data_IF_733265339407
#
_entry.id   IF_733265339407
#
_cell.length_a   1.000
_cell.length_b   1.000
_cell.length_c   1.000
_cell.angle_alpha   90.00
_cell.angle_beta   90.00
_cell.angle_gamma   90.00
#
_symmetry.space_group_name_H-M   'P 1'
#
loop_
_entity.id
_entity.type
_entity.pdbx_description
1 polymer ?
#
# COMPACT_ATOMS: atom_id res chain seq x y z
N UNK A 1 2.98 -33.66 -7.17
CA UNK A 1 4.72 -33.77 -7.40
C UNK A 1 4.74 -32.38 -6.55
N UNK A 2 6.25 -32.96 -5.23
CA UNK A 2 6.67 -31.59 -4.87
C UNK A 2 7.82 -31.00 -5.66
N UNK A 3 8.07 -29.50 -5.27
CA UNK A 3 8.68 -28.69 -5.85
C UNK A 3 9.79 -28.74 -5.15
N UNK A 4 10.80 -28.49 -5.72
CA UNK A 4 12.34 -28.42 -4.53
C UNK A 4 13.27 -26.93 -5.25
N UNK A 5 12.57 -26.18 -4.00
CA UNK A 5 13.59 -25.14 -4.15
C UNK A 5 14.72 -24.86 -3.20
N UNK A 6 15.77 -24.32 -3.96
CA UNK A 6 17.19 -24.45 -2.96
C UNK A 6 17.62 -23.12 -3.70
N UNK A 7 18.10 -22.26 -2.59
CA UNK A 7 18.91 -21.51 -2.36
C UNK A 7 19.94 -21.03 -1.63
N UNK A 8 21.11 -20.47 -1.57
CA UNK A 8 22.05 -20.61 -0.56
C UNK A 8 22.64 -19.08 -0.31
N UNK A 9 22.85 -18.78 1.31
CA UNK A 9 22.95 -17.60 1.42
C UNK A 9 23.88 -16.81 0.97
N UNK A 10 23.60 -15.45 0.91
CA UNK A 10 24.90 -14.81 0.29
C UNK A 10 24.74 -15.14 -1.09
N UNK A 11 24.14 -16.00 -1.76
CA UNK A 11 24.13 -16.29 -3.16
C UNK A 11 22.89 -15.70 -4.09
N UNK A 12 23.30 -15.20 -5.07
CA UNK A 12 21.83 -14.29 -5.91
C UNK A 12 21.77 -15.88 -6.75
N UNK A 13 22.06 -16.83 -6.92
CA UNK A 13 22.32 -17.95 -7.77
C UNK A 13 20.95 -19.47 -7.00
N UNK A 14 20.24 -19.41 -7.80
CA UNK A 14 18.91 -21.02 -6.62
C UNK A 14 18.93 -21.43 -7.99
N UNK A 15 17.94 -22.97 -7.47
CA UNK A 15 17.35 -23.51 -8.34
C UNK A 15 16.31 -23.99 -7.98
N UNK A 16 15.20 -24.19 -8.99
CA UNK A 16 14.15 -24.90 -8.72
C UNK A 16 13.82 -26.39 -9.12
N UNK A 17 13.84 -27.40 -8.81
CA UNK A 17 13.57 -28.68 -9.27
C UNK A 17 15.27 -28.92 -10.20
N UNK A 18 16.07 -28.59 -9.83
CA UNK A 18 17.52 -28.65 -10.59
C UNK A 18 17.66 -27.41 -11.37
N UNK A 19 16.93 -27.07 -11.62
CA UNK A 19 16.83 -25.57 -12.74
C UNK A 19 17.60 -24.75 -12.17
N UNK A 20 19.06 -24.04 -13.13
CA UNK A 20 19.25 -22.62 -12.24
C UNK A 20 18.48 -21.66 -12.48
N UNK A 21 18.42 -20.58 -11.97
CA UNK A 21 18.12 -18.77 -11.89
C UNK A 21 18.82 -18.14 -11.10
N UNK A 22 18.35 -16.74 -11.56
CA UNK A 22 19.48 -16.04 -10.45
C UNK A 22 18.20 -15.06 -9.94
N UNK A 23 18.77 -14.71 -8.60
CA UNK A 23 17.52 -14.06 -7.74
C UNK A 23 17.57 -12.66 -7.85
N UNK A 24 16.64 -11.39 -7.64
CA UNK A 24 17.28 -9.96 -7.79
C UNK A 24 17.55 -9.67 -6.49
N UNK A 25 18.13 -10.19 -5.10
CA UNK A 25 19.16 -10.20 -4.31
C UNK A 25 19.31 -11.44 -3.60
N UNK A 26 20.44 -11.83 -2.51
CA UNK A 26 20.53 -12.60 -2.52
C UNK A 26 19.97 -13.16 -1.13
N UNK A 27 20.03 -14.19 -0.73
CA UNK A 27 19.47 -14.82 0.47
C UNK A 27 20.68 -13.97 1.78
N UNK A 28 19.57 -13.53 2.89
CA UNK A 28 20.34 -12.69 3.87
C UNK A 28 20.32 -13.45 5.77
N UNK A 29 21.16 -13.85 6.14
CA UNK A 29 20.43 -14.17 7.98
C UNK A 29 20.52 -12.81 8.44
N UNK A 30 19.35 -12.11 8.91
CA UNK A 30 19.14 -11.30 9.66
C UNK A 30 19.02 -11.17 11.40
N UNK A 31 19.61 -10.93 12.14
CA UNK A 31 19.38 -10.81 13.84
C UNK A 31 17.85 -10.11 13.98
N UNK A 32 17.05 -10.58 14.09
CA UNK A 32 16.09 -10.31 15.18
C UNK A 32 16.16 -9.44 16.53
N UNK A 33 16.32 -8.27 16.37
CA UNK A 33 16.85 -7.88 17.92
C UNK A 33 15.82 -7.88 19.09
N UNK A 34 14.37 -7.18 18.55
CA UNK A 34 13.62 -8.09 19.70
C UNK A 34 12.99 -8.97 20.16
N UNK A 35 13.76 -10.21 19.15
CA UNK A 35 13.44 -11.67 19.52
C UNK A 35 13.92 -12.15 20.32
N UNK A 36 15.54 -11.43 20.27
CA UNK A 36 17.21 -12.28 19.96
C UNK A 36 17.07 -13.52 19.04
N UNK A 37 16.28 -13.71 17.77
CA UNK A 37 16.43 -14.99 16.97
C UNK A 37 16.78 -14.53 15.53
N UNK A 38 17.52 -15.59 14.57
CA UNK A 38 17.89 -14.98 13.58
C UNK A 38 16.67 -15.74 12.51
N UNK A 39 16.68 -14.63 11.56
CA UNK A 39 15.62 -15.07 10.56
C UNK A 39 16.92 -15.01 9.16
N UNK A 40 16.11 -16.06 7.51
CA UNK A 40 16.40 -16.19 6.45
C UNK A 40 15.73 -14.69 5.93
N UNK A 41 16.21 -13.71 5.29
CA UNK A 41 15.52 -12.70 4.46
C UNK A 41 15.67 -13.65 2.97
N UNK A 42 14.72 -13.53 2.12
CA UNK A 42 14.55 -14.33 0.79
C UNK A 42 13.79 -13.27 0.01
N UNK A 43 13.85 -13.28 -1.52
CA UNK A 43 13.11 -11.71 -2.14
C UNK A 43 11.68 -12.71 -2.74
N UNK A 44 10.97 -12.47 -1.77
CA UNK A 44 9.72 -13.38 -1.50
C UNK A 44 8.75 -13.30 -2.61
N UNK A 45 8.67 -12.12 -3.61
CA UNK A 45 8.41 -12.39 -4.65
C UNK A 45 8.46 -13.02 -5.82
N UNK A 46 9.64 -13.17 -6.33
CA UNK A 46 10.25 -14.59 -7.09
C UNK A 46 9.95 -15.47 -6.79
N UNK A 47 10.25 -15.80 -5.53
CA UNK A 47 9.94 -17.12 -4.79
C UNK A 47 8.70 -17.68 -4.53
N UNK A 48 7.63 -16.69 -4.51
CA UNK A 48 6.37 -17.01 -4.70
C UNK A 48 5.95 -17.44 -6.28
N UNK A 49 6.50 -16.42 -6.61
CA UNK A 49 6.28 -16.89 -8.63
C UNK A 49 7.17 -17.94 -9.21
N UNK A 50 7.89 -18.49 -9.14
CA UNK A 50 8.94 -19.99 -9.13
C UNK A 50 8.09 -20.64 -8.86
N UNK A 51 7.50 -20.70 -7.32
CA UNK A 51 6.59 -21.92 -6.60
C UNK A 51 5.04 -22.05 -7.37
N UNK A 52 4.98 -21.21 -8.31
CA UNK A 52 3.46 -20.88 -8.36
C UNK A 52 2.66 -20.48 -7.84
N UNK A 53 2.61 -19.24 -6.69
CA UNK A 53 1.93 -18.80 -6.28
C UNK A 53 1.81 -17.17 -6.28
N UNK A 54 0.86 -16.36 -5.98
CA UNK A 54 0.74 -15.08 -6.17
C UNK A 54 1.29 -14.62 -4.66
N UNK A 55 2.03 -13.21 -5.08
CA UNK A 55 2.72 -12.32 -3.98
C UNK A 55 2.42 -11.04 -3.72
N UNK A 56 1.71 -10.65 -3.06
CA UNK A 56 1.21 -9.01 -2.96
C UNK A 56 2.17 -8.14 -2.02
N UNK A 57 2.62 -7.38 -2.14
CA UNK A 57 3.40 -6.50 -1.45
C UNK A 57 2.68 -5.33 -0.66
N UNK A 58 2.18 -4.93 0.83
CA UNK A 58 1.83 -3.93 1.15
C UNK A 58 2.70 -2.99 1.47
N UNK A 59 3.42 -1.85 1.08
CA UNK A 59 4.36 -0.91 1.33
C UNK A 59 4.09 -0.37 2.25
N UNK A 60 2.60 -0.04 2.62
CA UNK A 60 2.06 0.59 3.85
C UNK A 60 1.98 -0.13 5.37
N UNK A 61 1.44 -1.54 4.94
CA UNK A 61 1.56 -2.34 5.99
C UNK A 61 2.71 -2.98 6.15
N UNK A 62 3.77 -3.12 5.16
CA UNK A 62 5.13 -3.51 5.62
C UNK A 62 4.75 -5.30 5.22
N UNK A 63 3.87 -5.54 4.82
CA UNK A 63 3.43 -6.87 4.82
C UNK A 63 3.46 -7.92 3.47
N UNK A 64 3.85 -8.86 3.08
CA UNK A 64 3.60 -9.96 1.80
C UNK A 64 2.57 -10.92 2.36
N UNK A 65 1.42 -10.75 1.51
CA UNK A 65 0.41 -12.06 1.14
C UNK A 65 0.87 -13.33 0.50
N UNK A 66 1.09 -13.99 0.46
CA UNK A 66 1.08 -15.19 -0.31
C UNK A 66 0.06 -15.89 -0.94
N UNK A 67 -0.63 -16.30 -1.48
CA UNK A 67 -1.68 -16.90 -2.18
C UNK A 67 -1.75 -17.81 -3.26
N UNK A 68 -2.09 -19.08 -2.89
CA UNK A 68 -2.19 -20.56 -4.13
C UNK A 68 -3.18 -19.12 -4.90
N UNK A 69 -2.07 -19.44 -6.67
CA UNK A 69 -3.07 -19.00 -7.91
C UNK A 69 -4.08 -19.79 -7.92
N UNK A 70 -4.79 -19.52 -8.54
CA UNK A 70 -6.04 -20.54 -9.11
C UNK A 70 -5.18 -20.65 -10.77
N UNK A 71 -4.98 -22.09 -11.66
CA UNK A 71 -4.49 -21.68 -12.70
C UNK A 71 -5.27 -21.46 -13.42
N UNK A 72 -5.39 -20.67 -14.27
CA UNK A 72 -5.56 -20.37 -15.48
C UNK A 72 -4.75 -19.57 -16.32
N UNK A 73 -4.34 -20.16 -17.08
CA UNK A 73 -3.21 -20.12 -18.35
C UNK A 73 -4.06 -18.90 -19.10
N UNK A 74 -3.13 -17.56 -19.36
CA UNK A 74 -3.17 -17.22 -20.04
C UNK A 74 -3.40 -17.28 -21.44
N UNK A 75 -4.37 -16.96 -22.46
CA UNK A 75 -4.34 -17.31 -23.74
C UNK A 75 -3.91 -15.89 -24.71
N UNK A 76 -3.07 -15.77 -25.61
CA UNK A 76 -3.22 -14.94 -26.53
C UNK A 76 -3.98 -13.67 -27.28
N UNK A 77 -4.52 -12.96 -26.86
CA UNK A 77 -5.61 -11.72 -27.39
C UNK A 77 -4.91 -11.30 -28.35
N UNK A 78 -6.26 -11.80 -29.76
CA UNK A 78 -6.37 -11.35 -30.92
C UNK A 78 -7.56 -10.72 -30.76
N UNK A 79 -8.29 -9.37 -31.09
CA UNK A 79 -9.06 -8.31 -31.15
C UNK A 79 -10.14 -8.80 -32.24
N UNK A 80 -11.39 -9.19 -31.45
CA UNK A 80 -12.55 -9.43 -32.22
C UNK A 80 -13.82 -8.50 -31.47
N UNK A 81 -14.09 -7.81 -32.39
CA UNK A 81 -15.38 -6.86 -32.33
C UNK A 81 -16.73 -7.92 -32.33
N UNK A 82 -17.26 -7.94 -31.01
CA UNK A 82 -18.88 -8.31 -31.20
C UNK A 82 -19.53 -8.33 -30.03
N UNK A 83 -20.86 -7.39 -30.08
CA UNK A 83 -22.02 -7.07 -29.01
C UNK A 83 -22.20 -8.00 -28.06
N UNK A 84 -23.20 -7.69 -26.92
CA UNK A 84 -22.74 -8.18 -25.72
C UNK A 84 -24.02 -9.39 -25.76
N UNK A 85 -23.77 -10.58 -24.89
CA UNK A 85 -25.04 -11.16 -24.86
C UNK A 85 -24.91 -11.85 -23.31
N UNK A 86 -25.67 -11.75 -22.25
CA UNK A 86 -25.75 -12.14 -21.25
C UNK A 86 -25.34 -13.67 -20.59
N UNK A 87 -24.95 -13.88 -19.68
CA UNK A 87 -24.99 -15.19 -18.95
C UNK A 87 -24.01 -15.13 -17.82
N UNK A 88 -24.62 -15.30 -16.74
CA UNK A 88 -24.08 -15.48 -15.76
C UNK A 88 -22.87 -16.69 -15.64
N UNK A 89 -21.71 -16.72 -14.83
CA UNK A 89 -20.92 -17.09 -14.35
C UNK A 89 -20.52 -17.27 -12.97
N UNK A 90 -20.91 -18.14 -11.89
CA UNK A 90 -20.72 -18.72 -11.00
C UNK A 90 -19.20 -18.84 -10.90
N UNK A 91 -18.39 -17.53 -10.11
CA UNK A 91 -17.32 -17.63 -10.02
C UNK A 91 -16.56 -16.87 -8.56
N UNK A 92 -16.15 -18.16 -7.73
CA UNK A 92 -15.91 -18.10 -6.31
C UNK A 92 -14.53 -16.99 -6.83
N UNK A 93 -15.53 -15.96 -5.94
CA UNK A 93 -14.00 -14.41 -6.17
C UNK A 93 -13.65 -15.35 -4.14
N UNK A 94 -12.24 -15.20 -4.22
CA UNK A 94 -11.37 -15.35 -3.02
C UNK A 94 -11.99 -13.80 -2.06
N UNK A 95 -12.80 -13.60 -1.28
CA UNK A 95 -13.35 -12.56 -0.44
C UNK A 95 -12.22 -12.52 0.53
N UNK A 96 -11.15 -11.61 0.18
CA UNK A 96 -10.63 -10.83 1.82
C UNK A 96 -11.63 -10.59 2.12
N UNK A 97 -11.74 -11.09 3.62
CA UNK A 97 -12.76 -10.59 4.23
C UNK A 97 -12.58 -9.62 5.10
N UNK A 98 -11.73 -8.38 5.02
CA UNK A 98 -11.84 -7.26 6.20
C UNK A 98 -13.00 -7.10 6.49
N UNK A 99 -13.14 -7.92 8.15
CA UNK A 99 -14.27 -8.18 9.34
C UNK A 99 -14.75 -7.02 8.64
N UNK A 100 -16.41 -6.90 8.65
CA UNK A 100 -17.04 -5.57 8.72
C UNK A 100 -17.24 -5.07 10.26
N UNK A 101 -16.80 -5.19 10.87
CA UNK A 101 -16.32 -4.98 12.07
C UNK A 101 -15.12 -4.13 12.29
N UNK A 102 -14.10 -4.06 11.89
CA UNK A 102 -12.96 -3.76 11.87
C UNK A 102 -12.96 -2.35 11.24
N UNK A 103 -13.33 -1.61 11.10
CA UNK A 103 -13.31 -0.28 10.49
C UNK A 103 -13.50 1.25 11.18
N UNK A 104 -13.11 2.08 10.72
CA UNK A 104 -13.30 3.53 11.57
C UNK A 104 -14.33 3.89 10.69
N UNK A 105 -14.58 4.01 9.12
CA UNK A 105 -15.03 4.67 8.14
C UNK A 105 -15.40 3.73 7.08
N UNK A 106 -16.68 3.56 6.43
CA UNK A 106 -17.42 2.69 5.48
C UNK A 106 -17.71 3.52 4.21
N UNK A 107 -17.37 3.29 3.56
CA UNK A 107 -17.66 4.42 2.01
C UNK A 107 -18.54 3.58 1.11
N UNK A 108 -19.38 3.82 0.46
CA UNK A 108 -20.27 2.80 -0.66
C UNK A 108 -19.64 3.71 -1.47
N UNK A 109 -19.49 2.70 -2.94
CA UNK A 109 -18.69 2.87 -3.79
C UNK A 109 -19.61 3.57 -5.04
N UNK A 110 -20.24 3.70 -6.21
CA UNK A 110 -20.97 4.05 -6.82
C UNK A 110 -21.09 2.55 -7.87
N UNK A 111 -22.29 2.07 -8.63
CA UNK A 111 -22.51 1.41 -9.39
C UNK A 111 -20.94 1.18 -9.93
N UNK A 112 -20.48 0.30 -10.75
CA UNK A 112 -19.62 0.13 -11.86
C UNK A 112 -18.04 0.83 -11.46
N UNK A 113 -18.45 1.46 -10.11
CA UNK A 113 -16.56 2.14 -10.33
C UNK A 113 -15.64 0.91 -10.04
N UNK A 114 -14.90 1.17 -10.75
CA UNK A 114 -13.59 0.16 -10.75
C UNK A 114 -12.97 0.89 -9.45
N UNK A 115 -12.55 -0.73 -8.56
CA UNK A 115 -11.23 -0.92 -7.77
C UNK A 115 -9.74 0.08 -8.20
N UNK A 116 -9.79 -0.01 -9.69
CA UNK A 116 -8.71 0.64 -10.18
C UNK A 116 -8.32 1.98 -10.20
N UNK A 117 -9.60 2.71 -9.92
CA UNK A 117 -10.23 3.99 -10.59
C UNK A 117 -9.51 4.31 -8.89
N UNK A 118 -9.17 3.71 -8.07
CA UNK A 118 -9.28 4.34 -6.57
C UNK A 118 -7.84 4.02 -6.20
N UNK A 119 -7.33 5.32 -5.61
CA UNK A 119 -6.15 5.18 -4.65
C UNK A 119 -6.32 5.83 -3.79
N UNK A 120 -5.31 5.99 -3.06
CA UNK A 120 -4.94 7.09 -2.19
C UNK A 120 -3.52 7.03 -1.44
N UNK A 121 -3.89 8.68 -1.10
CA UNK A 121 -2.69 9.07 -0.47
C UNK A 121 -2.19 9.46 1.20
N UNK A 122 -1.89 9.04 1.70
CA UNK A 122 -1.62 9.10 3.45
C UNK A 122 -0.25 10.74 3.49
N UNK A 123 -0.90 11.90 3.73
CA UNK A 123 -1.13 12.84 3.90
C UNK A 123 -0.66 13.32 5.69
N UNK A 124 0.30 12.59 6.47
CA UNK A 124 0.53 12.50 7.48
C UNK A 124 0.98 14.39 8.13
N UNK A 125 1.21 14.88 7.43
CA UNK A 125 1.50 16.54 7.35
C UNK A 125 0.27 17.39 7.60
N UNK A 126 -0.52 17.08 6.93
CA UNK A 126 -1.84 17.74 6.48
C UNK A 126 -2.78 16.59 7.90
N UNK A 127 -2.75 15.98 8.50
CA UNK A 127 -3.50 14.93 9.24
C UNK A 127 -4.53 14.43 8.22
N UNK A 128 -4.49 13.88 7.02
CA UNK A 128 -5.22 13.41 6.29
C UNK A 128 -4.92 12.55 5.54
N UNK A 129 -5.81 11.47 5.30
CA UNK A 129 -6.17 10.65 4.28
C UNK A 129 -6.48 11.12 2.86
N UNK A 130 -6.31 10.82 1.78
CA UNK A 130 -7.10 11.38 0.84
C UNK A 130 -7.18 10.31 0.21
N UNK A 131 -8.47 10.08 -0.04
CA UNK A 131 -9.09 8.86 -1.35
C UNK A 131 -9.03 9.44 -2.91
N UNK A 132 -8.45 9.13 -3.46
CA UNK A 132 -8.33 9.96 -5.32
C UNK A 132 -9.40 8.77 -5.87
N UNK A 133 -10.15 9.84 -6.91
CA UNK A 133 -10.92 8.39 -7.49
C UNK A 133 -10.75 9.33 -9.24
N UNK A 134 -10.68 8.58 -10.25
CA UNK A 134 -10.42 9.16 -11.71
C UNK A 134 -12.35 9.57 -11.87
N UNK A 135 -13.02 10.59 -12.05
CA UNK A 135 -13.96 11.18 -12.26
C UNK A 135 -14.18 11.70 -11.28
N UNK A 136 -16.04 12.60 -11.72
CA UNK A 136 -16.13 13.20 -11.11
C UNK A 136 -17.58 12.92 -10.28
N UNK A 137 -17.41 12.46 -8.94
CA UNK A 137 -18.49 11.13 -8.51
C UNK A 137 -18.76 12.63 -6.91
N UNK A 138 -18.57 14.01 -6.87
CA UNK A 138 -19.01 14.78 -6.35
C UNK A 138 -20.05 14.61 -5.36
N UNK A 139 -21.48 14.50 -5.95
CA UNK A 139 -22.51 14.64 -6.15
C UNK A 139 -22.98 13.34 -4.78
N UNK A 140 -22.31 11.98 -5.51
CA UNK A 140 -22.49 10.87 -4.65
C UNK A 140 -21.61 10.73 -3.20
N UNK A 141 -20.69 11.28 -3.21
CA UNK A 141 -19.93 10.95 -2.08
C UNK A 141 -20.39 12.27 -1.06
N UNK A 142 -20.66 13.01 -1.57
CA UNK A 142 -21.91 14.31 -0.34
C UNK A 142 -22.43 14.01 -0.07
N UNK A 143 -22.89 12.98 -0.28
CA UNK A 143 -25.02 12.24 0.41
C UNK A 143 -23.83 11.43 1.66
N UNK A 144 -24.46 11.68 2.26
CA UNK A 144 -24.50 11.30 3.67
C UNK A 144 -24.61 9.66 4.14
N UNK A 145 -25.69 9.38 3.31
CA UNK A 145 -26.32 8.05 3.48
C UNK A 145 -25.30 7.12 3.09
N UNK A 146 -24.40 7.74 2.09
CA UNK A 146 -23.52 6.66 1.58
C UNK A 146 -22.11 6.22 2.03
N UNK A 147 -21.89 7.01 3.15
CA UNK A 147 -20.72 6.66 4.63
C UNK A 147 -21.19 6.42 5.61
N UNK A 148 -20.76 5.60 6.53
CA UNK A 148 -20.78 5.15 7.98
C UNK A 148 -19.50 5.64 8.17
N UNK A 149 -19.57 6.46 9.28
CA UNK A 149 -18.38 7.19 10.20
C UNK A 149 -18.47 6.93 11.69
N UNK A 150 -17.82 5.98 12.38
CA UNK A 150 -17.64 5.08 13.58
C UNK A 150 -16.85 6.51 14.59
N UNK A 151 -15.72 7.29 14.01
CA UNK A 151 -14.70 8.14 14.80
C UNK A 151 -15.09 9.59 14.39
N UNK A 152 -14.64 10.49 15.63
CA UNK A 152 -14.56 11.91 15.37
C UNK A 152 -13.33 12.11 14.42
N UNK A 153 -13.94 12.60 12.62
CA UNK A 153 -13.49 13.04 11.67
C UNK A 153 -14.03 14.32 11.19
N UNK A 154 -13.11 15.05 10.25
CA UNK A 154 -13.36 15.53 9.23
C UNK A 154 -13.90 14.99 8.07
N UNK A 155 -14.64 15.19 7.24
CA UNK A 155 -14.88 14.19 5.52
C UNK A 155 -15.44 15.21 5.27
N UNK A 156 -14.29 15.61 4.08
CA UNK A 156 -14.56 16.48 3.18
C UNK A 156 -14.34 16.06 1.09
N UNK A 157 -15.35 16.43 0.35
CA UNK A 157 -15.14 16.43 -1.34
C UNK A 157 -15.08 17.38 -1.72
N UNK A 158 -14.15 17.20 -2.69
CA UNK A 158 -13.63 18.01 -3.51
C UNK A 158 -13.41 17.56 -5.36
N UNK A 159 -13.42 18.26 -5.79
CA UNK A 159 -13.02 17.78 -7.23
C UNK A 159 -12.17 18.76 -8.21
N UNK A 160 -10.84 18.43 -8.06
CA UNK A 160 -9.94 19.02 -9.51
C UNK A 160 -8.72 18.09 -10.19
N UNK A 161 -8.59 18.68 -11.49
CA UNK A 161 -8.16 17.86 -12.49
C UNK A 161 -8.68 16.24 -12.99
N UNK A 162 -10.04 16.79 -12.99
CA UNK A 162 -10.62 15.48 -13.42
C UNK A 162 -10.59 14.38 -12.64
N UNK A 163 -10.18 14.62 -11.60
CA UNK A 163 -10.43 13.46 -9.99
C UNK A 163 -11.23 14.21 -8.72
N UNK A 164 -12.37 13.36 -8.57
CA UNK A 164 -12.71 13.44 -7.05
C UNK A 164 -11.87 13.18 -6.08
N UNK A 165 -11.78 13.74 -5.00
CA UNK A 165 -10.75 13.60 -3.56
C UNK A 165 -12.08 13.89 -2.14
N UNK A 166 -11.75 12.35 -1.49
CA UNK A 166 -12.40 11.98 0.01
C UNK A 166 -11.66 12.48 0.58
N UNK A 167 -11.16 13.78 1.26
CA UNK A 167 -10.49 14.19 2.07
C UNK A 167 -11.39 13.67 3.53
N UNK A 168 -10.10 12.68 4.42
CA UNK A 168 -10.41 12.52 6.16
C UNK A 168 -9.42 13.10 6.35
N UNK A 169 -9.78 14.16 7.18
CA UNK A 169 -9.15 14.46 8.08
C UNK A 169 -9.30 14.37 9.52
N UNK A 170 -8.49 14.38 10.45
CA UNK A 170 -7.60 14.25 11.58
C UNK A 170 -7.54 15.17 12.46
N UNK A 171 -8.08 14.80 13.69
CA UNK A 171 -6.85 16.19 14.83
C UNK A 171 -5.06 16.22 14.78
N UNK A 172 -4.95 15.07 15.25
CA UNK A 172 -3.47 14.51 15.63
C UNK A 172 -3.05 13.63 13.93
N UNK A 173 -1.95 13.29 13.94
CA UNK A 173 -1.38 12.74 12.86
C UNK A 173 -2.02 10.90 13.37
N UNK A 174 -2.01 10.30 12.20
CA UNK A 174 -3.08 9.14 12.75
C UNK A 174 -2.37 8.02 11.28
N UNK A 175 -2.16 6.59 11.76
CA UNK A 175 -1.90 5.87 10.56
C UNK A 175 -2.93 5.58 9.85
N UNK A 176 -3.23 5.28 8.94
CA UNK A 176 -4.68 4.83 7.97
C UNK A 176 -3.93 3.39 7.05
N UNK A 177 -4.96 2.68 7.26
CA UNK A 177 -5.25 1.67 6.62
C UNK A 177 -6.21 1.60 5.25
N UNK A 178 -6.35 1.30 3.91
CA UNK A 178 -7.37 1.46 3.23
C UNK A 178 -7.92 0.05 2.81
N UNK A 179 -8.98 -0.70 2.36
CA UNK A 179 -8.68 -1.83 1.63
C UNK A 179 -10.54 -1.42 0.77
N UNK A 180 -10.91 -2.32 -0.26
CA UNK A 180 -12.03 -2.15 -1.14
C UNK A 180 -12.65 -3.58 -1.46
N UNK A 181 -13.73 -3.76 -1.10
CA UNK A 181 -14.60 -4.36 -2.02
C UNK A 181 -15.22 -4.07 -3.27
N UNK A 182 -16.01 -4.81 -3.68
CA UNK A 182 -16.99 -4.21 -4.87
C UNK A 182 -17.45 -3.20 -4.86
N UNK A 183 -18.11 -3.32 -3.40
CA UNK A 183 -19.30 -2.17 -2.99
C UNK A 183 -19.11 -1.09 -2.10
N UNK A 184 -17.73 -1.03 -1.19
CA UNK A 184 -17.18 -0.39 -0.14
C UNK A 184 -15.61 0.06 -0.58
N UNK A 185 -15.28 1.29 -0.03
CA UNK A 185 -14.08 1.42 0.70
C UNK A 185 -14.44 1.83 2.08
N UNK A 186 -13.15 1.11 3.17
CA UNK A 186 -13.04 0.56 4.52
C UNK A 186 -11.50 1.39 4.45
N UNK A 187 -12.01 2.74 5.50
CA UNK A 187 -10.82 2.96 6.04
C UNK A 187 -10.74 2.33 7.27
N UNK A 188 -9.76 2.28 8.30
CA UNK A 188 -9.58 2.19 9.36
C UNK A 188 -7.92 2.65 9.79
N UNK A 189 -8.65 3.73 10.86
CA UNK A 189 -7.14 4.52 11.52
C UNK A 189 -7.15 4.36 13.16
N UNK A 190 -5.91 4.76 13.13
CA UNK A 190 -5.47 4.80 15.00
C UNK A 190 -3.90 5.68 14.95
N UNK A 191 -3.90 5.65 16.10
CA UNK A 191 -2.61 6.38 16.49
C UNK A 191 -1.35 5.82 15.67
N UNK A 192 0.10 6.02 15.24
CA UNK A 192 0.55 5.40 14.50
C UNK A 192 1.69 4.10 15.06
N UNK A 193 1.62 4.03 16.13
CA UNK A 193 2.09 3.08 17.15
C UNK A 193 1.06 1.79 17.48
N UNK A 194 0.01 2.30 17.09
CA UNK A 194 -0.93 1.23 17.22
C UNK A 194 -1.54 0.35 15.68
N UNK A 195 -1.02 1.22 14.85
CA UNK A 195 -0.95 0.81 13.43
C UNK A 195 0.29 0.08 12.45
N UNK A 196 1.58 0.43 13.24
CA UNK A 196 2.74 0.14 12.74
C UNK A 196 3.71 -0.46 13.73
N UNK A 197 4.21 -1.28 13.22
CA UNK A 197 5.09 -2.24 14.24
C UNK A 197 6.60 -1.30 14.31
N UNK A 198 6.55 -0.43 13.69
CA UNK A 198 7.91 0.89 14.03
C UNK A 198 7.26 1.99 13.32
N UNK A 199 7.38 2.97 14.30
CA UNK A 199 7.44 4.69 13.73
C UNK A 199 8.61 5.01 13.77
N UNK A 200 9.28 5.83 12.66
CA UNK A 200 10.26 6.54 12.91
C UNK A 200 10.22 7.72 12.79
N UNK A 201 10.49 8.44 13.45
CA UNK A 201 10.26 10.32 13.45
C UNK A 201 11.72 11.09 13.23
N UNK A 202 11.66 11.38 12.03
CA UNK A 202 12.88 12.38 11.93
C UNK A 202 12.42 13.57 11.91
N UNK A 203 13.04 14.77 12.63
CA UNK A 203 13.01 16.19 12.69
C UNK A 203 13.66 16.86 12.32
N UNK A 204 13.51 17.58 11.26
CA UNK A 204 15.14 18.49 10.74
C UNK A 204 14.83 19.72 11.77
N UNK A 205 16.69 19.62 12.38
CA UNK A 205 16.75 21.35 13.17
C UNK A 205 16.18 22.02 11.92
N UNK A 206 16.47 22.90 13.03
CA UNK A 206 16.03 24.75 12.71
C UNK A 206 14.26 24.54 12.14
N UNK A 207 14.21 25.81 11.58
CA UNK A 207 12.96 25.88 10.86
C UNK A 207 11.95 27.61 11.31
N UNK A 208 10.87 27.91 9.93
CA UNK A 208 10.69 28.93 10.31
C UNK A 208 11.32 30.25 10.61
N UNK A 209 11.23 30.89 11.36
CA UNK A 209 12.48 31.99 11.75
C UNK A 209 13.72 31.62 12.25
N UNK A 210 13.74 30.51 12.84
CA UNK A 210 15.21 30.25 13.06
C UNK A 210 15.81 29.70 11.91
N UNK A 211 16.46 30.23 11.01
CA UNK A 211 17.44 29.86 9.96
C UNK A 211 18.65 28.93 10.58
N UNK A 212 19.49 28.82 11.82
CA UNK A 212 20.44 27.84 12.18
C UNK A 212 21.88 28.71 11.52
N UNK A 213 22.77 28.51 11.70
CA UNK A 213 24.10 29.11 10.80
C UNK A 213 23.77 28.93 9.92
N UNK A 214 24.44 30.38 9.22
CA UNK A 214 24.13 30.80 7.67
C UNK A 214 26.16 30.87 7.52
N UNK A 215 26.24 30.97 6.49
CA UNK A 215 27.84 30.85 5.45
C UNK A 215 27.53 30.45 4.31
N UNK A 216 28.61 30.74 3.25
CA UNK A 216 29.61 30.49 1.77
C UNK A 216 27.74 30.12 0.95
N UNK A 217 26.47 30.94 1.23
CA UNK A 217 25.30 31.11 0.51
C UNK A 217 24.38 29.73 1.05
N UNK A 218 24.82 28.95 1.86
CA UNK A 218 23.91 28.40 2.55
C UNK A 218 23.33 28.59 4.22
N UNK A 219 22.21 28.24 4.04
CA UNK A 219 21.41 28.32 5.31
C UNK A 219 21.19 26.87 5.58
N UNK A 220 21.66 26.48 6.95
CA UNK A 220 20.85 25.29 7.97
C UNK A 220 20.10 24.77 8.01
N UNK A 221 18.69 25.47 8.15
CA UNK A 221 17.62 24.99 8.24
C UNK A 221 17.28 24.28 6.93
N UNK A 222 17.35 25.34 5.87
CA UNK A 222 17.73 24.56 4.09
C UNK A 222 17.87 23.06 3.85
N UNK A 223 19.29 22.94 4.30
CA UNK A 223 20.20 22.01 4.43
C UNK A 223 19.62 20.65 5.46
N UNK A 224 19.26 20.88 6.48
CA UNK A 224 18.78 19.24 7.64
C UNK A 224 17.41 19.50 7.23
N UNK A 225 16.49 20.41 6.25
CA UNK A 225 15.25 19.87 6.04
C UNK A 225 15.55 19.34 4.45
N UNK A 226 16.23 19.67 3.52
CA UNK A 226 17.07 18.11 2.57
C UNK A 226 17.35 17.28 2.70
N UNK A 227 18.39 17.07 4.00
CA UNK A 227 18.67 15.95 4.13
C UNK A 227 17.69 14.48 5.20
N UNK A 228 16.41 15.28 5.58
CA UNK A 228 15.59 14.42 6.22
C UNK A 228 14.22 14.12 5.01
N UNK A 229 14.23 15.25 3.58
CA UNK A 229 13.91 14.78 2.34
C UNK A 229 13.91 13.80 1.84
N UNK A 230 15.80 13.53 1.69
CA UNK A 230 16.30 12.50 1.07
C UNK A 230 15.85 11.27 1.69
N UNK A 231 16.35 11.51 3.36
CA UNK A 231 15.35 10.04 4.08
C UNK A 231 14.63 9.91 3.53
N UNK A 232 13.51 10.59 3.67
CA UNK A 232 12.15 9.96 3.08
C UNK A 232 11.98 9.37 2.41
N UNK A 233 12.38 9.77 0.75
CA UNK A 233 12.63 9.24 -0.45
C UNK A 233 13.46 8.00 -0.37
N UNK A 234 14.06 7.80 0.13
CA UNK A 234 15.02 6.89 0.22
C UNK A 234 14.15 5.71 1.18
N UNK A 235 13.79 6.05 2.23
CA UNK A 235 12.39 5.08 2.59
C UNK A 235 11.46 4.79 2.11
N UNK A 236 10.93 5.83 1.04
CA UNK A 236 9.51 5.70 0.20
C UNK A 236 9.78 4.59 -0.87
N UNK A 237 11.40 4.25 -1.33
CA UNK A 237 11.34 4.10 -2.80
C UNK A 237 12.21 2.31 -2.06
N UNK A 238 12.73 2.34 -1.03
CA UNK A 238 13.63 0.93 -0.78
C UNK A 238 12.09 -0.03 -0.44
N UNK A 239 11.83 -1.11 -1.23
CA UNK A 239 11.11 -1.94 -0.97
C UNK A 239 11.32 -3.44 -0.32
N UNK A 240 11.97 -1.96 1.32
CA UNK A 240 12.37 -3.68 2.43
C UNK A 240 11.05 -4.52 2.98
#
# INVERSE_FOLDING_TARGET
NSQKLVMTLNSRTATLNGKKFTLPSAPRKIRYIAKKKNYIMVPGDIVAKKLGLNYSWNNRLLSGVISKGSTAKPAPSTPSNTKPQTSNPSGSTTKITASESDYSIRIKKPDGLSSSSISSNDDYWNKQLQIIIDGDYRNFFNTASNRTIKDSLTYKVSYLNGKTYINLITSTIKGFSVTQTDSYIYVKYAAPKDMFYRVIVIDAGHGGKDSGATGNGYIEKNMTLKIVQNIKTNFDSDPL
#
